data_IF_099214330925
#
_entry.id   IF_099214330925
#
_cell.length_a   1.000
_cell.length_b   1.000
_cell.length_c   1.000
_cell.angle_alpha   90.00
_cell.angle_beta   90.00
_cell.angle_gamma   90.00
#
_symmetry.space_group_name_H-M   'P 1'
#
loop_
_entity.id
_entity.type
_entity.pdbx_description
1 polymer ?
#
# COMPACT_ATOMS: atom_id res chain seq x y z
N UNK A 1 10.26 -1.16 4.77
CA UNK A 1 8.94 -2.58 4.84
C UNK A 1 8.92 -3.39 3.50
N UNK A 2 9.13 -4.70 3.93
CA UNK A 2 9.24 -5.32 2.45
C UNK A 2 7.60 -5.91 2.61
N UNK A 3 7.12 -5.66 1.52
CA UNK A 3 5.02 -6.39 2.18
C UNK A 3 5.81 -8.09 1.47
N UNK A 4 6.64 -8.68 0.99
CA UNK A 4 7.04 -9.96 0.28
C UNK A 4 6.01 -10.09 -0.45
N UNK A 5 6.32 -11.68 -0.92
CA UNK A 5 5.97 -11.96 -2.07
C UNK A 5 4.17 -12.62 -2.03
N UNK A 6 3.30 -12.42 -2.82
CA UNK A 6 1.88 -13.29 -2.29
C UNK A 6 1.28 -14.02 -3.74
N UNK A 7 0.36 -15.10 -3.05
CA UNK A 7 -0.29 -15.46 -4.22
C UNK A 7 -1.33 -15.08 -4.12
N UNK A 8 -2.16 -14.64 -5.47
CA UNK A 8 -3.35 -14.30 -5.30
C UNK A 8 -3.81 -14.39 -6.38
N UNK A 9 -5.04 -15.97 -6.32
CA UNK A 9 -5.21 -16.47 -7.15
C UNK A 9 -4.46 -17.13 -8.04
N UNK A 10 -3.37 -17.95 -7.63
CA UNK A 10 -2.43 -18.83 -7.96
C UNK A 10 -1.48 -17.73 -8.95
N UNK A 11 -1.34 -16.36 -8.60
CA UNK A 11 -0.40 -15.81 -9.67
C UNK A 11 0.45 -15.03 -8.28
N UNK A 12 1.40 -14.78 -8.51
CA UNK A 12 2.23 -13.84 -7.34
C UNK A 12 2.45 -13.04 -8.08
N UNK A 13 2.42 -12.01 -6.73
CA UNK A 13 2.69 -10.44 -6.83
C UNK A 13 3.70 -9.88 -5.78
N UNK A 14 4.33 -9.33 -6.04
CA UNK A 14 5.48 -8.68 -5.09
C UNK A 14 4.82 -7.14 -4.24
N UNK A 15 4.90 -7.37 -3.25
CA UNK A 15 4.51 -6.05 -2.72
C UNK A 15 5.70 -5.04 -1.74
N UNK A 16 6.25 -4.03 -2.25
CA UNK A 16 7.12 -3.42 -1.38
C UNK A 16 6.76 -1.78 -0.75
N UNK A 17 6.97 -1.95 0.31
CA UNK A 17 6.12 -0.47 1.11
C UNK A 17 7.43 -0.02 1.68
N UNK A 18 7.74 1.23 1.34
CA UNK A 18 8.99 2.39 1.87
C UNK A 18 8.11 3.62 2.07
N UNK A 19 8.56 4.08 3.40
CA UNK A 19 8.18 4.70 4.34
C UNK A 19 9.03 5.83 5.12
N UNK A 20 8.81 7.32 4.91
CA UNK A 20 9.26 8.24 5.57
C UNK A 20 10.29 7.90 6.58
N UNK A 21 9.22 6.73 7.42
CA UNK A 21 9.99 6.41 8.77
C UNK A 21 9.80 7.41 9.57
N UNK A 22 8.99 7.99 10.16
CA UNK A 22 8.41 9.21 11.08
C UNK A 22 9.43 9.16 12.34
N UNK A 23 9.79 10.50 12.51
CA UNK A 23 10.19 10.86 13.65
C UNK A 23 8.85 10.50 14.96
N UNK A 24 9.03 9.25 15.48
CA UNK A 24 7.99 8.39 15.98
C UNK A 24 7.31 9.53 17.59
N UNK A 25 8.34 10.78 18.01
CA UNK A 25 8.11 11.60 18.63
C UNK A 25 7.12 12.97 18.60
N UNK A 26 6.79 12.92 17.35
CA UNK A 26 6.35 14.00 17.05
C UNK A 26 4.64 14.04 16.57
N UNK A 27 3.80 12.64 16.76
CA UNK A 27 3.06 12.23 16.30
C UNK A 27 2.45 12.85 15.09
N UNK A 28 3.38 12.75 14.10
CA UNK A 28 2.68 12.79 12.85
C UNK A 28 2.90 11.66 11.96
N UNK A 29 1.45 11.77 11.04
CA UNK A 29 1.71 10.83 9.95
C UNK A 29 2.86 10.95 8.82
N UNK A 30 2.93 9.25 9.12
CA UNK A 30 3.95 8.58 8.17
C UNK A 30 3.32 8.81 6.93
N UNK A 31 4.05 8.68 5.47
CA UNK A 31 4.02 9.25 4.25
C UNK A 31 4.42 7.63 3.74
N UNK A 32 3.78 6.51 3.80
CA UNK A 32 4.36 4.87 3.10
C UNK A 32 3.55 5.37 1.50
N UNK A 33 4.59 4.58 0.81
CA UNK A 33 4.27 4.42 -0.82
C UNK A 33 4.25 2.76 -0.76
N UNK A 34 2.84 2.32 -1.26
CA UNK A 34 3.14 1.14 -1.40
C UNK A 34 3.08 0.83 -3.02
N UNK A 35 4.17 -0.42 -3.41
CA UNK A 35 4.33 -0.52 -4.82
C UNK A 35 3.79 -2.00 -5.02
N UNK A 36 3.17 -2.26 -6.21
CA UNK A 36 2.49 -4.05 -6.66
C UNK A 36 3.80 -4.08 -7.69
N UNK A 37 4.48 -5.63 -7.67
CA UNK A 37 5.01 -5.82 -9.17
C UNK A 37 4.09 -7.19 -9.43
N UNK A 38 4.35 -7.17 -10.76
CA UNK A 38 4.50 -8.62 -11.08
C UNK A 38 5.56 -9.64 -10.52
N UNK A 39 5.53 -11.00 -10.95
CA UNK A 39 6.48 -11.88 -10.73
C UNK A 39 7.56 -11.53 -11.88
N UNK A 40 7.64 -10.83 -13.29
CA UNK A 40 8.39 -10.39 -13.82
C UNK A 40 8.92 -9.36 -13.42
N UNK A 41 8.48 -8.81 -12.07
CA UNK A 41 9.68 -7.05 -11.79
C UNK A 41 8.50 -5.80 -12.33
N UNK A 42 7.87 -6.53 -13.53
CA UNK A 42 6.69 -5.15 -13.58
C UNK A 42 5.94 -4.39 -12.30
N UNK A 43 6.32 -2.91 -12.77
CA UNK A 43 5.41 -2.02 -11.92
C UNK A 43 4.05 -1.86 -12.05
N UNK A 44 3.02 -2.57 -11.28
CA UNK A 44 1.51 -3.15 -11.93
C UNK A 44 0.63 -1.77 -11.33
N UNK A 45 1.30 -1.42 -9.95
CA UNK A 45 0.30 -0.10 -9.09
C UNK A 45 1.11 0.50 -8.19
N UNK A 46 0.93 1.43 -8.17
CA UNK A 46 1.63 2.60 -7.08
C UNK A 46 0.68 3.28 -5.89
N UNK A 47 0.68 3.19 -4.94
CA UNK A 47 0.04 4.37 -3.81
C UNK A 47 0.81 4.66 -2.95
N UNK A 48 -0.07 5.96 -2.27
CA UNK A 48 0.50 6.74 -1.54
C UNK A 48 -0.53 6.77 -0.29
N UNK A 49 -0.48 6.83 1.04
CA UNK A 49 -1.31 6.97 2.36
C UNK A 49 -0.41 7.04 3.86
N UNK A 50 -1.11 7.98 3.99
CA UNK A 50 -0.25 7.79 5.34
C UNK A 50 -1.18 7.14 6.56
N UNK A 51 0.15 6.69 7.31
CA UNK A 51 -0.20 6.29 8.72
C UNK A 51 0.52 6.60 10.15
N UNK A 52 -0.24 6.50 11.21
CA UNK A 52 -0.07 7.17 12.23
C UNK A 52 0.20 5.92 13.47
N UNK A 53 1.53 6.04 13.54
CA UNK A 53 2.45 5.15 14.95
C UNK A 53 2.49 5.20 15.91
N UNK A 54 2.09 6.42 16.26
CA UNK A 54 1.60 6.85 18.04
C UNK A 54 0.84 6.28 18.49
N UNK A 55 -0.80 6.40 17.69
CA UNK A 55 -1.44 5.56 17.85
C UNK A 55 -2.39 4.02 18.12
N UNK A 56 -0.61 3.42 18.11
CA UNK A 56 -0.89 1.79 18.63
C UNK A 56 -1.06 1.18 17.38
N UNK A 57 -1.60 -0.32 17.42
CA UNK A 57 -1.21 -1.15 16.22
C UNK A 57 -2.68 -0.84 15.40
N UNK A 58 -3.67 -0.62 15.81
CA UNK A 58 -4.91 -0.08 14.83
C UNK A 58 -4.67 0.85 13.75
N UNK A 59 -3.66 1.68 13.89
CA UNK A 59 -2.91 2.88 12.99
C UNK A 59 -1.92 2.60 12.17
N UNK A 60 -1.58 1.34 12.00
CA UNK A 60 -0.52 1.17 11.56
C UNK A 60 -0.25 -0.60 11.01
N UNK A 61 -1.93 -1.14 11.13
CA UNK A 61 -1.92 -2.57 10.10
C UNK A 61 -1.22 -2.95 9.59
N UNK A 62 -0.49 -4.39 9.24
CA UNK A 62 -0.14 -4.54 8.06
C UNK A 62 -1.13 -4.78 6.90
N UNK A 63 -0.67 -5.03 5.79
CA UNK A 63 -1.30 -4.78 4.52
C UNK A 63 -2.02 -6.50 5.04
N UNK A 64 -3.44 -6.34 4.70
CA UNK A 64 -4.04 -7.76 4.89
C UNK A 64 -4.74 -7.96 3.09
N UNK A 65 -4.49 -9.45 2.95
CA UNK A 65 -4.94 -9.92 1.98
C UNK A 65 -5.99 -10.90 2.02
N UNK A 66 -7.31 -10.54 0.84
CA UNK A 66 -8.27 -11.43 0.86
C UNK A 66 -8.57 -11.63 -0.38
N UNK A 67 -8.33 -13.10 -0.83
CA UNK A 67 -8.67 -13.31 -2.41
C UNK A 67 -8.09 -12.36 -3.59
N UNK A 68 -8.66 -11.77 -4.02
CA UNK A 68 -8.04 -10.80 -4.96
C UNK A 68 -8.35 -9.49 -4.56
N UNK A 69 -7.51 -9.32 -3.39
CA UNK A 69 -7.97 -7.70 -2.62
C UNK A 69 -6.90 -7.76 -1.87
N UNK A 70 -6.25 -6.53 -1.70
CA UNK A 70 -5.35 -6.35 -0.61
C UNK A 70 -6.30 -5.00 0.00
N UNK A 71 -5.98 -5.22 1.09
CA UNK A 71 -6.61 -4.02 2.10
C UNK A 71 -5.47 -3.04 2.85
N UNK A 72 -6.06 -1.84 2.95
CA UNK A 72 -4.43 -0.86 4.18
C UNK A 72 -5.21 -0.13 4.25
N UNK A 73 -4.55 0.76 5.34
CA UNK A 73 -5.39 1.70 6.27
C UNK A 73 -4.64 3.23 5.86
N UNK A 74 -5.78 4.18 5.55
CA UNK A 74 -4.79 5.37 4.76
C UNK A 74 -5.79 6.32 5.26
N UNK A 75 -5.08 7.03 6.58
CA UNK A 75 -5.30 8.32 7.61
C UNK A 75 -5.22 9.52 6.62
N UNK A 76 -5.37 9.81 5.38
CA UNK A 76 -5.06 10.96 4.37
C UNK A 76 -7.03 10.99 4.40
N UNK A 77 -7.62 10.47 4.38
CA UNK A 77 -9.17 10.35 3.84
C UNK A 77 -9.84 10.10 5.57
N UNK A 78 -10.15 11.12 6.14
CA UNK A 78 -11.22 11.09 7.61
C UNK A 78 -12.40 10.64 7.63
N UNK A 79 -13.18 10.34 5.96
CA UNK A 79 -14.26 9.75 6.25
C UNK A 79 -14.02 8.60 5.74
N UNK A 80 -12.97 7.51 5.35
CA UNK A 80 -13.14 6.37 5.20
C UNK A 80 -11.38 5.97 5.18
N UNK A 81 -11.00 5.41 6.24
CA UNK A 81 -9.87 4.50 6.56
C UNK A 81 -9.66 3.79 6.11
N UNK A 82 -10.24 3.17 5.55
CA UNK A 82 -9.88 1.39 4.90
C UNK A 82 -9.72 1.87 3.22
N UNK A 83 -8.90 1.63 2.84
CA UNK A 83 -8.58 1.56 1.27
C UNK A 83 -8.38 -0.05 0.94
N UNK A 84 -8.78 -0.40 -0.37
CA UNK A 84 -8.65 -1.23 -1.02
C UNK A 84 -8.13 -1.06 -2.45
N UNK A 85 -7.38 -2.19 -3.11
CA UNK A 85 -6.37 -2.18 -3.83
C UNK A 85 -7.06 -3.98 -4.97
N UNK A 86 -7.56 -3.79 -5.69
CA UNK A 86 -7.77 -4.54 -6.77
C UNK A 86 -6.64 -5.57 -6.99
N UNK A 87 -6.62 -6.65 -7.01
CA UNK A 87 -5.55 -7.49 -7.85
C UNK A 87 -5.98 -8.95 -8.97
N UNK A 88 -5.71 -8.57 -10.22
CA UNK A 88 -4.69 -7.77 -10.94
C UNK A 88 -4.98 -6.59 -10.85
N UNK A 89 -3.97 -5.11 -10.66
CA UNK A 89 -4.28 -4.10 -10.69
C UNK A 89 -5.28 -3.67 -12.33
N UNK A 90 -6.08 -2.58 -12.48
CA UNK A 90 -6.44 -1.99 -13.19
C UNK A 90 -5.67 -1.56 -14.80
N UNK A 91 -5.33 -1.10 -15.80
CA UNK A 91 -4.50 -1.09 -16.65
C UNK A 91 -4.54 0.96 -16.29
N UNK A 92 -5.75 1.36 -15.59
CA UNK A 92 -5.83 2.73 -15.09
C UNK A 92 -4.73 2.81 -13.89
N UNK A 93 -4.62 1.58 -13.15
CA UNK A 93 -3.59 1.54 -12.05
C UNK A 93 -2.53 1.78 -12.28
N UNK A 94 -2.40 0.78 -13.48
CA UNK A 94 -0.94 0.70 -14.26
C UNK A 94 0.02 2.04 -15.02
N UNK A 95 -1.51 2.89 -15.66
CA UNK A 95 -0.88 3.95 -16.15
C UNK A 95 -0.35 4.83 -14.67
N UNK A 96 -1.14 5.34 -13.83
CA UNK A 96 -1.34 5.78 -12.46
C UNK A 96 0.06 5.33 -11.89
N UNK A 97 0.53 4.52 -11.65
CA UNK A 97 1.90 3.94 -11.44
C UNK A 97 2.92 4.65 -12.23
N UNK A 98 3.05 5.40 -13.10
CA UNK A 98 3.94 6.01 -14.21
C UNK A 98 4.04 7.06 -14.17
N UNK A 99 2.92 7.90 -13.73
CA UNK A 99 3.10 9.65 -13.69
C UNK A 99 3.81 9.68 -12.50
N UNK A 100 4.32 10.99 -12.62
CA UNK A 100 5.13 11.69 -11.36
C UNK A 100 4.11 12.33 -10.53
N UNK A 101 2.75 12.50 -11.01
CA UNK A 101 2.21 13.46 -9.78
C UNK A 101 0.87 12.76 -9.74
N UNK A 102 1.14 11.96 -8.57
CA UNK A 102 -0.35 11.98 -7.50
C UNK A 102 0.56 11.88 -5.94
#
# INVERSE_FOLDING_TARGET
>A
MDGGVKNMNGVPYRFKMCGTGGNDQDGTNDKIELRVFSEKGELLAKRYFSVNWYHGKSFHQPLNYEGNLVRYIDLTDESNYDKYLMIPPTKWDWLRARLPLF
#
